data_IF_817646228607
#
_entry.id   IF_817646228607
#
_cell.length_a   1.000
_cell.length_b   1.000
_cell.length_c   1.000
_cell.angle_alpha   90.00
_cell.angle_beta   90.00
_cell.angle_gamma   90.00
#
_symmetry.space_group_name_H-M   'P 1'
#
loop_
_entity.id
_entity.type
_entity.pdbx_description
1 polymer ?
#
# COMPACT_ATOMS: atom_id res chain seq x y z
N UNK A 1 9.65 1.33 47.95
CA UNK A 1 9.35 0.40 46.51
C UNK A 1 10.82 0.32 45.65
N UNK A 2 10.80 -0.81 45.37
CA UNK A 2 11.90 -1.35 44.70
C UNK A 2 11.81 -0.26 43.36
N UNK A 3 13.60 0.08 43.03
CA UNK A 3 13.14 0.63 41.66
C UNK A 3 13.24 -0.20 40.46
N UNK A 4 12.25 -0.04 39.30
CA UNK A 4 12.38 -0.94 38.31
C UNK A 4 13.10 -0.61 37.12
N UNK A 5 13.97 -1.01 36.28
CA UNK A 5 14.03 -0.30 35.08
C UNK A 5 13.11 -0.59 34.07
N UNK A 6 13.01 0.31 33.22
CA UNK A 6 12.09 0.40 31.85
C UNK A 6 12.58 0.98 30.50
N UNK A 7 12.66 0.71 30.06
CA UNK A 7 13.24 0.88 28.56
C UNK A 7 12.52 1.02 27.22
N UNK A 8 12.54 2.46 26.22
CA UNK A 8 12.22 1.99 25.35
C UNK A 8 12.71 2.77 24.27
N UNK A 9 12.31 2.94 23.16
CA UNK A 9 12.73 3.40 21.77
C UNK A 9 12.15 5.02 21.02
N UNK A 10 12.94 5.65 20.97
CA UNK A 10 12.39 7.15 20.60
C UNK A 10 13.51 7.56 19.65
N UNK A 11 13.14 8.39 18.70
CA UNK A 11 13.68 9.45 17.59
C UNK A 11 14.60 10.08 18.54
N UNK A 12 16.02 9.71 17.25
CA UNK A 12 16.92 10.91 17.71
C UNK A 12 16.67 12.21 18.06
N UNK A 13 15.83 13.60 17.44
CA UNK A 13 15.66 14.56 17.51
C UNK A 13 14.96 14.15 18.92
N UNK A 14 13.65 13.63 19.13
CA UNK A 14 12.77 13.55 19.94
C UNK A 14 13.56 13.76 21.45
N UNK A 15 14.31 12.55 21.06
CA UNK A 15 15.44 12.62 22.62
C UNK A 15 16.53 13.88 22.90
N UNK A 16 16.69 14.40 21.76
CA UNK A 16 17.74 15.77 21.81
C UNK A 16 16.49 16.81 22.49
N UNK A 17 15.41 16.81 22.23
CA UNK A 17 14.26 17.67 22.65
C UNK A 17 14.15 17.80 24.12
N UNK A 18 14.29 16.56 24.24
CA UNK A 18 14.08 15.92 25.68
C UNK A 18 15.43 16.58 26.47
N UNK A 19 16.18 16.08 26.07
CA UNK A 19 17.41 16.41 27.18
C UNK A 19 17.80 17.43 27.05
N UNK A 20 17.90 18.61 26.08
CA UNK A 20 17.54 20.08 26.36
C UNK A 20 16.75 20.50 27.39
N UNK A 21 15.38 19.94 27.08
CA UNK A 21 14.38 20.29 28.13
C UNK A 21 14.65 19.99 29.97
N UNK A 22 14.91 18.52 30.08
CA UNK A 22 15.81 18.17 31.44
C UNK A 22 16.64 19.25 31.72
N UNK A 23 17.57 19.40 31.04
CA UNK A 23 19.17 20.55 31.48
C UNK A 23 18.67 21.93 31.65
N UNK A 24 17.50 22.19 30.84
CA UNK A 24 16.80 23.86 31.25
C UNK A 24 16.30 23.59 32.49
N UNK A 25 15.52 22.66 32.91
CA UNK A 25 14.66 22.28 34.35
C UNK A 25 16.30 22.03 35.57
N UNK A 26 17.05 21.74 34.61
CA UNK A 26 18.37 21.05 35.76
C UNK A 26 18.00 19.73 36.61
N UNK A 27 17.55 18.65 35.89
CA UNK A 27 17.14 17.48 36.34
C UNK A 27 17.71 16.54 35.29
N UNK A 28 17.72 15.19 35.65
CA UNK A 28 17.69 14.19 34.68
C UNK A 28 16.53 13.86 33.49
N UNK A 29 17.29 13.26 32.60
CA UNK A 29 16.61 12.57 31.38
C UNK A 29 15.49 12.05 31.96
N UNK A 30 16.13 10.60 33.15
CA UNK A 30 15.16 10.09 33.79
C UNK A 30 13.78 10.25 34.40
N UNK A 31 14.51 11.79 35.61
CA UNK A 31 13.20 12.18 36.20
C UNK A 31 11.87 13.04 35.10
N UNK A 32 13.02 13.40 34.25
CA UNK A 32 11.99 14.14 33.23
C UNK A 32 10.74 13.94 32.77
N UNK A 33 10.96 12.47 32.04
CA UNK A 33 10.18 11.60 31.63
C UNK A 33 9.34 11.27 32.38
N UNK A 34 9.75 10.67 33.62
CA UNK A 34 9.06 10.05 34.44
C UNK A 34 8.21 11.42 34.99
N UNK A 35 8.60 12.78 34.98
CA UNK A 35 7.73 13.97 35.42
C UNK A 35 6.81 14.06 33.86
N UNK A 36 7.12 14.09 33.33
CA UNK A 36 6.25 14.41 32.22
C UNK A 36 4.93 13.37 31.49
N UNK A 37 5.78 12.03 31.93
CA UNK A 37 4.35 10.68 31.72
C UNK A 37 3.28 11.04 33.26
N UNK A 38 3.54 11.37 34.29
CA UNK A 38 3.01 11.80 35.93
C UNK A 38 1.73 13.13 34.99
N UNK A 39 2.57 14.24 34.51
CA UNK A 39 2.11 15.56 34.14
C UNK A 39 0.91 15.03 33.17
N UNK A 40 1.36 13.74 32.18
CA UNK A 40 0.77 13.39 30.99
C UNK A 40 -0.74 13.13 32.01
N UNK A 41 -0.38 11.59 32.68
CA UNK A 41 -1.99 11.26 33.39
C UNK A 41 -2.43 12.17 34.44
N UNK A 42 -1.79 13.15 34.81
CA UNK A 42 -2.76 14.07 35.22
C UNK A 42 -3.42 14.69 34.32
N UNK A 43 -3.40 15.56 33.68
CA UNK A 43 -4.15 15.77 31.96
C UNK A 43 -4.77 15.42 31.51
N UNK A 44 -4.90 14.14 31.39
CA UNK A 44 -5.63 12.84 30.73
C UNK A 44 -6.75 12.18 31.76
N UNK A 45 -6.25 12.55 33.09
CA UNK A 45 -7.68 12.68 34.03
C UNK A 45 -8.55 14.11 34.01
N UNK A 46 -8.38 14.45 32.87
CA UNK A 46 -9.98 15.20 32.25
C UNK A 46 -10.37 14.46 31.24
N UNK A 47 -11.72 13.57 31.57
CA UNK A 47 -12.15 12.93 30.75
C UNK A 47 -12.54 13.25 29.08
N UNK A 48 -11.31 12.91 28.44
CA UNK A 48 -11.52 13.56 27.21
C UNK A 48 -12.10 12.17 26.69
N UNK A 49 -13.41 11.96 26.50
CA UNK A 49 -13.99 10.61 25.86
C UNK A 49 -13.07 10.73 24.30
N UNK A 50 -12.90 9.48 24.17
CA UNK A 50 -12.40 9.24 22.83
C UNK A 50 -13.53 9.67 21.80
N UNK A 51 -14.37 10.56 20.69
CA UNK A 51 -14.78 10.10 20.09
C UNK A 51 -15.03 8.52 19.45
N UNK A 52 -14.07 8.30 19.08
CA UNK A 52 -13.49 6.83 18.89
C UNK A 52 -12.39 5.71 19.74
N UNK A 53 -13.40 5.09 20.72
CA UNK A 53 -12.33 3.92 21.41
C UNK A 53 -10.84 3.73 20.52
N UNK A 54 -10.38 3.31 21.19
CA UNK A 54 -9.23 2.26 21.10
C UNK A 54 -9.44 0.67 20.44
N UNK A 55 -10.83 0.26 20.45
CA UNK A 55 -11.16 -0.82 19.90
C UNK A 55 -11.73 -0.07 18.88
N UNK A 56 -12.35 0.66 18.56
CA UNK A 56 -13.00 1.24 17.59
C UNK A 56 -11.90 1.29 15.74
N UNK A 57 -10.55 2.14 16.63
CA UNK A 57 -9.75 2.39 15.61
C UNK A 57 -9.20 0.98 15.04
N UNK A 58 -8.81 0.67 16.27
CA UNK A 58 -8.47 -1.51 15.94
C UNK A 58 -9.20 -1.82 14.35
N UNK A 59 -10.18 -1.87 14.88
CA UNK A 59 -11.44 -2.54 13.60
C UNK A 59 -11.12 -1.82 12.28
N UNK A 60 -11.20 -0.33 12.59
CA UNK A 60 -11.16 0.42 11.29
C UNK A 60 -9.58 -0.05 10.83
N UNK A 61 -8.48 -0.29 11.40
CA UNK A 61 -7.27 -0.67 11.00
C UNK A 61 -7.46 -1.96 10.44
N UNK A 62 -8.15 -3.15 11.00
CA UNK A 62 -8.32 -3.74 10.43
C UNK A 62 -9.02 -4.01 9.18
N UNK A 63 -10.38 -3.47 8.87
CA UNK A 63 -10.78 -3.47 7.80
C UNK A 63 -10.16 -2.57 6.11
N UNK A 64 -9.74 -1.54 6.87
CA UNK A 64 -8.72 -0.79 5.68
C UNK A 64 -8.15 -1.81 5.18
N UNK A 65 -6.92 -2.96 6.05
CA UNK A 65 -5.79 -3.38 5.66
C UNK A 65 -6.77 -4.72 4.90
N UNK A 66 -7.65 -5.17 4.89
CA UNK A 66 -8.56 -5.92 4.32
C UNK A 66 -9.09 -5.87 3.25
N UNK A 67 -9.64 -4.39 3.00
CA UNK A 67 -9.48 -3.34 1.65
C UNK A 67 -8.52 -3.77 0.70
N UNK A 68 -7.47 -2.71 1.29
CA UNK A 68 -6.18 -2.87 0.80
C UNK A 68 -5.39 -4.33 -0.14
N UNK A 69 -5.42 -5.20 1.17
CA UNK A 69 -5.17 -6.65 0.38
C UNK A 69 -6.56 -7.42 -0.35
N UNK A 70 -7.68 -6.75 -0.63
CA UNK A 70 -8.55 -7.00 -1.85
C UNK A 70 -8.41 -6.18 -3.09
N UNK A 71 -8.24 -4.95 -2.62
CA UNK A 71 -7.77 -4.12 -3.79
C UNK A 71 -6.16 -4.81 -4.89
N UNK A 72 -4.95 -5.01 -3.69
CA UNK A 72 -4.26 -5.64 -4.62
C UNK A 72 -3.96 -7.04 -4.92
N UNK A 73 -5.25 -8.03 -4.68
CA UNK A 73 -5.30 -9.52 -5.29
C UNK A 73 -6.19 -8.79 -6.74
N UNK A 74 -7.06 -8.04 -6.54
CA UNK A 74 -7.77 -7.53 -7.97
C UNK A 74 -6.53 -6.98 -8.72
N UNK A 75 -5.89 -5.77 -8.74
CA UNK A 75 -5.02 -5.52 -9.28
C UNK A 75 -4.08 -6.64 -9.79
N UNK A 76 -3.54 -7.67 -9.31
CA UNK A 76 -2.62 -8.86 -9.49
C UNK A 76 -3.44 -9.51 -10.86
N UNK A 77 -4.91 -9.64 -10.34
CA UNK A 77 -5.82 -10.86 -11.20
C UNK A 77 -5.90 -9.92 -12.62
N UNK A 78 -6.10 -8.34 -12.53
CA UNK A 78 -6.04 -7.51 -14.00
C UNK A 78 -4.52 -7.44 -15.15
N UNK A 79 -3.95 -7.34 -13.79
CA UNK A 79 -2.50 -7.65 -14.69
C UNK A 79 -2.19 -9.07 -15.33
N UNK A 80 -2.51 -10.27 -14.22
CA UNK A 80 -2.10 -11.26 -14.89
C UNK A 80 -3.47 -11.62 -16.09
N UNK A 81 -3.82 -10.79 -16.06
CA UNK A 81 -5.00 -10.97 -17.62
C UNK A 81 -4.62 -10.30 -18.83
N UNK A 82 -4.24 -8.45 -18.54
CA UNK A 82 -3.62 -7.84 -19.27
C UNK A 82 -1.88 -8.16 -20.04
N UNK A 83 -1.11 -8.86 -18.52
CA UNK A 83 0.46 -8.54 -18.82
C UNK A 83 0.86 -10.12 -19.54
N UNK A 84 0.12 -11.67 -20.20
CA UNK A 84 0.54 -12.46 -20.36
C UNK A 84 0.80 -11.53 -22.30
N UNK A 85 -0.12 -10.83 -22.62
CA UNK A 85 -0.35 -11.00 -23.56
C UNK A 85 0.86 -9.85 -24.56
N UNK A 86 1.31 -8.78 -23.75
CA UNK A 86 2.20 -8.08 -23.80
C UNK A 86 3.65 -8.79 -23.23
N UNK A 87 3.88 -9.07 -21.81
CA UNK A 87 5.54 -9.87 -21.79
C UNK A 87 5.50 -10.63 -22.71
N UNK A 88 4.21 -11.73 -22.56
CA UNK A 88 4.65 -12.66 -24.03
C UNK A 88 5.14 -12.49 -25.45
N UNK A 89 4.65 -11.57 -25.84
CA UNK A 89 4.46 -10.94 -27.21
C UNK A 89 6.15 -10.17 -27.06
N UNK A 90 6.59 -9.66 -26.17
CA UNK A 90 8.12 -9.42 -26.10
C UNK A 90 9.24 -10.32 -25.89
N UNK A 91 8.78 -11.09 -25.33
CA UNK A 91 9.49 -12.47 -24.99
C UNK A 91 10.00 -13.06 -26.15
N UNK A 92 8.55 -13.69 -26.85
CA UNK A 92 8.86 -14.24 -28.39
C UNK A 92 8.90 -13.39 -29.39
N UNK A 93 9.30 -12.36 -29.45
CA UNK A 93 9.93 -11.41 -30.41
C UNK A 93 11.25 -11.12 -30.31
N UNK A 94 11.82 -10.97 -28.89
CA UNK A 94 13.44 -11.10 -28.44
C UNK A 94 13.76 -12.59 -28.76
N UNK A 95 13.27 -13.61 -28.40
CA UNK A 95 13.95 -14.60 -28.40
C UNK A 95 13.62 -15.23 -30.05
N UNK A 96 13.08 -14.50 -31.10
CA UNK A 96 13.33 -15.12 -31.86
C UNK A 96 14.66 -13.81 -32.99
N UNK A 97 14.59 -12.41 -32.50
CA UNK A 97 15.42 -11.76 -32.73
C UNK A 97 16.54 -11.37 -31.36
N UNK A 98 17.22 -11.84 -31.17
CA UNK A 98 18.21 -11.71 -30.48
C UNK A 98 19.28 -10.71 -30.61
N UNK A 99 19.36 -9.91 -29.92
CA UNK A 99 19.79 -8.57 -30.20
C UNK A 99 19.00 -7.07 -30.59
N UNK A 100 17.45 -7.24 -31.20
CA UNK A 100 16.92 -6.29 -31.61
C UNK A 100 16.91 -5.25 -30.98
N UNK A 101 16.59 -3.66 -31.10
CA UNK A 101 17.00 -2.13 -30.46
C UNK A 101 15.79 -2.40 -29.43
N UNK A 102 15.45 -1.72 -28.43
CA UNK A 102 14.41 -1.10 -28.07
C UNK A 102 13.07 -0.17 -29.15
N UNK A 103 13.50 0.29 -30.09
CA UNK A 103 12.69 0.11 -31.33
C UNK A 103 12.04 -0.61 -31.59
N UNK A 104 12.78 -1.45 -32.17
CA UNK A 104 12.22 -2.48 -33.09
C UNK A 104 10.93 -3.63 -31.80
N UNK A 105 11.11 -3.15 -30.72
CA UNK A 105 10.36 -4.05 -29.71
C UNK A 105 9.15 -3.28 -30.23
N UNK A 106 9.10 -1.74 -29.57
CA UNK A 106 8.29 -0.54 -29.67
C UNK A 106 7.29 -1.03 -30.90
N UNK A 107 7.60 -1.12 -32.28
CA UNK A 107 6.79 -1.32 -33.32
C UNK A 107 6.32 -2.17 -33.55
N UNK A 108 7.08 -3.22 -33.24
CA UNK A 108 6.62 -4.85 -33.24
C UNK A 108 5.67 -4.87 -32.13
N UNK A 109 5.32 -4.37 -30.84
CA UNK A 109 4.19 -4.39 -29.92
C UNK A 109 2.90 -3.52 -30.88
N UNK A 110 3.03 -2.21 -31.31
CA UNK A 110 2.26 -1.39 -31.95
C UNK A 110 1.63 -1.94 -33.24
N UNK A 111 2.19 -2.75 -33.81
CA UNK A 111 1.71 -3.53 -34.99
C UNK A 111 0.84 -4.79 -34.91
N UNK A 112 1.71 -5.12 -33.68
CA UNK A 112 0.23 -6.61 -32.97
C UNK A 112 -0.68 -6.38 -32.09
N UNK A 113 -0.49 -4.64 -31.19
CA UNK A 113 -1.67 -4.41 -30.49
C UNK A 113 -2.91 -4.64 -30.52
N UNK A 114 -3.01 -4.27 -32.05
CA UNK A 114 -4.50 -3.92 -32.22
C UNK A 114 -5.26 -5.70 -32.55
N UNK A 115 -4.60 -6.54 -33.36
CA UNK A 115 -4.71 -8.29 -33.23
C UNK A 115 -5.01 -8.71 -31.80
N UNK A 116 -3.95 -8.46 -30.85
CA UNK A 116 -3.54 -9.15 -29.53
C UNK A 116 -5.09 -8.58 -28.67
N UNK A 117 -5.58 -7.95 -28.48
CA UNK A 117 -6.25 -6.56 -27.90
C UNK A 117 -7.77 -7.58 -28.88
N UNK A 118 -7.90 -7.60 -30.20
CA UNK A 118 -9.00 -8.29 -30.55
C UNK A 118 -9.51 -9.76 -30.20
N UNK A 119 -8.28 -10.59 -30.00
CA UNK A 119 -8.00 -11.84 -29.45
C UNK A 119 -8.38 -12.02 -28.24
N UNK A 120 -7.99 -11.04 -27.21
CA UNK A 120 -8.30 -11.08 -25.66
C UNK A 120 -9.89 -10.62 -25.56
N UNK A 121 -10.32 -9.55 -26.63
CA UNK A 121 -11.69 -9.37 -26.20
C UNK A 121 -12.72 -10.51 -26.46
N UNK A 122 -12.42 -11.10 -27.56
CA UNK A 122 -12.90 -12.77 -28.07
C UNK A 122 -12.90 -13.49 -27.48
N UNK A 123 -11.11 -13.66 -26.14
CA UNK A 123 -11.21 -14.93 -24.81
C UNK A 123 -12.01 -14.30 -23.85
N UNK A 124 -12.28 -13.36 -23.40
CA UNK A 124 -13.39 -12.21 -22.44
C UNK A 124 -14.51 -12.54 -22.75
N UNK A 125 -15.09 -12.69 -24.08
CA UNK A 125 -16.58 -12.80 -24.44
C UNK A 125 -17.15 -14.00 -24.14
N UNK A 126 -17.89 -14.21 -23.25
CA UNK A 126 -18.93 -14.82 -22.51
C UNK A 126 -18.64 -15.66 -21.63
N UNK A 127 -17.79 -15.05 -20.56
CA UNK A 127 -17.27 -15.46 -19.32
C UNK A 127 -17.20 -13.64 -18.93
N UNK A 128 -16.41 -13.07 -18.89
CA UNK A 128 -16.55 -11.43 -18.32
C UNK A 128 -17.05 -10.01 -19.22
N UNK A 129 -17.16 -10.78 -20.57
CA UNK A 129 -17.55 -9.39 -21.55
C UNK A 129 -18.61 -10.49 -22.22
N UNK A 130 -20.17 -9.59 -22.31
CA UNK A 130 -20.62 -9.48 -23.78
C UNK A 130 -20.93 -8.43 -24.59
N UNK A 131 -20.93 -8.91 -26.18
CA UNK A 131 -21.06 -8.01 -27.06
C UNK A 131 -22.73 -8.00 -27.72
N UNK A 132 -22.95 -6.48 -27.41
CA UNK A 132 -23.88 -6.54 -28.25
C UNK A 132 -24.34 -6.26 -29.66
N UNK A 133 -25.59 -6.94 -30.87
CA UNK A 133 -25.84 -6.72 -32.37
C UNK A 133 -25.03 -5.66 -33.23
N UNK A 134 -24.34 -4.50 -31.98
CA UNK A 134 -23.86 -3.60 -32.86
C UNK A 134 -22.72 -3.01 -32.51
N UNK A 135 -21.98 -4.49 -31.67
CA UNK A 135 -20.49 -4.54 -31.43
C UNK A 135 -20.00 -3.90 -30.08
N UNK A 136 -20.49 -3.37 -29.16
CA UNK A 136 -20.23 -2.91 -28.00
C UNK A 136 -20.20 -4.19 -26.62
N UNK A 137 -19.43 -3.15 -26.57
CA UNK A 137 -18.45 -4.18 -25.27
C UNK A 137 -19.41 -3.93 -23.64
N UNK A 138 -19.73 -5.01 -22.85
CA UNK A 138 -20.34 -4.69 -21.24
C UNK A 138 -19.78 -5.71 -20.91
N UNK A 139 -19.50 -5.46 -19.08
CA UNK A 139 -19.15 -6.84 -18.10
C UNK A 139 -20.35 -7.40 -18.16
N UNK A 140 -20.04 -8.48 -17.98
CA UNK A 140 -20.84 -9.83 -17.60
C UNK A 140 -21.21 -9.73 -15.81
N UNK A 141 -22.27 -9.43 -15.48
CA UNK A 141 -22.52 -9.28 -14.08
C UNK A 141 -23.03 -10.67 -13.77
#
# INVERSE_FOLDING_TARGET
MPEEHVATYVGGEQKEDWEDSAEAMGMSLSYWVQSMVEAGRKKFNRELSPRRSNKELREEVKDLRVKVQEQHAEIGRLLDKAYPSEQEAILDFVEKNQGADYIDIIEHIERTASSRVTNLLTELEGDELVFDEEGRVYTND
#
